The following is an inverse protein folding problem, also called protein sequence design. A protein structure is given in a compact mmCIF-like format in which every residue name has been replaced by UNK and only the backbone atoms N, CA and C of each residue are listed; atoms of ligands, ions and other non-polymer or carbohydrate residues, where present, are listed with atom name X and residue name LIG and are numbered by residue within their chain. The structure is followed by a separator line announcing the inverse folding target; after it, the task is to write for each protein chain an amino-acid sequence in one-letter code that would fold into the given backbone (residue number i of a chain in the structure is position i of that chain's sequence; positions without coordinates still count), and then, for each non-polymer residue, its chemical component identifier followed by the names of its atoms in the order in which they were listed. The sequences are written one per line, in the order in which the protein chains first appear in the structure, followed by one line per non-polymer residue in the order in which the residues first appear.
data_IF_702428333319
#
_entry.id   IF_702428333319
#
_cell.length_a   1.000
_cell.length_b   1.000
_cell.length_c   1.000
_cell.angle_alpha   90.00
_cell.angle_beta   90.00
_cell.angle_gamma   90.00
#
_symmetry.space_group_name_H-M   'P 1'
#
loop_
_entity.id
_entity.type
_entity.pdbx_description
1 polymer ?
#
# COMPACT_ATOMS: atom_id res chain seq x y z
N UNK A 1 -62.29 -10.89 -60.62
CA UNK A 1 -61.30 -11.12 -60.53
C UNK A 1 -60.76 -10.68 -59.25
N UNK A 2 -59.89 -10.73 -58.41
CA UNK A 2 -59.32 -10.63 -56.99
C UNK A 2 -58.26 -10.26 -57.55
N UNK A 3 -57.71 -8.87 -57.35
CA UNK A 3 -56.03 -8.91 -57.79
C UNK A 3 -55.44 -8.74 -56.76
N UNK A 4 -54.52 -9.84 -56.35
CA UNK A 4 -53.72 -10.87 -55.63
C UNK A 4 -52.69 -9.77 -55.21
N UNK A 5 -53.26 -8.75 -54.26
CA UNK A 5 -52.69 -7.71 -54.41
C UNK A 5 -51.41 -8.03 -53.22
N UNK A 6 -49.86 -7.35 -53.13
CA UNK A 6 -48.76 -7.21 -52.57
C UNK A 6 -49.29 -7.36 -51.34
N UNK A 7 -48.76 -8.20 -50.04
CA UNK A 7 -49.04 -8.17 -48.98
C UNK A 7 -48.04 -7.42 -47.96
N UNK A 8 -48.08 -6.87 -46.82
CA UNK A 8 -47.33 -6.39 -45.96
C UNK A 8 -46.05 -7.22 -45.57
N UNK A 9 -46.71 -8.92 -44.87
CA UNK A 9 -45.82 -9.75 -44.48
C UNK A 9 -44.64 -9.98 -45.84
N UNK A 10 -45.31 -10.08 -46.91
CA UNK A 10 -44.12 -10.14 -47.98
C UNK A 10 -42.83 -9.37 -47.78
N UNK A 11 -43.66 -8.19 -48.04
CA UNK A 11 -42.32 -6.75 -47.48
C UNK A 11 -41.69 -6.75 -46.44
N UNK A 12 -42.34 -7.41 -45.61
CA UNK A 12 -41.35 -7.37 -44.08
C UNK A 12 -40.38 -8.59 -44.52
N UNK A 13 -40.40 -9.77 -44.75
CA UNK A 13 -39.69 -10.66 -44.43
C UNK A 13 -38.43 -10.59 -45.63
N UNK A 14 -38.51 -9.75 -46.90
CA UNK A 14 -37.76 -9.68 -47.78
C UNK A 14 -36.69 -8.00 -47.26
N UNK A 15 -37.32 -7.31 -46.32
CA UNK A 15 -36.67 -6.52 -45.50
C UNK A 15 -36.09 -6.48 -44.89
N UNK A 16 -36.16 -7.94 -43.88
CA UNK A 16 -35.78 -8.71 -42.88
C UNK A 16 -34.15 -9.31 -43.67
N UNK A 17 -34.90 -9.79 -44.79
CA UNK A 17 -33.37 -10.37 -45.43
C UNK A 17 -32.50 -9.82 -46.11
N UNK A 18 -32.95 -8.67 -46.50
CA UNK A 18 -31.97 -7.69 -46.74
C UNK A 18 -31.08 -7.13 -45.89
N UNK A 19 -31.71 -6.72 -44.49
CA UNK A 19 -30.86 -6.83 -43.68
C UNK A 19 -29.88 -7.74 -42.57
N UNK A 20 -30.60 -8.77 -43.48
CA UNK A 20 -29.48 -9.76 -42.71
C UNK A 20 -28.40 -10.37 -43.77
N UNK A 21 -28.66 -9.53 -44.95
CA UNK A 21 -27.49 -9.64 -45.96
C UNK A 21 -26.63 -8.38 -45.81
N UNK A 22 -26.55 -7.39 -44.66
CA UNK A 22 -26.26 -6.71 -44.82
C UNK A 22 -26.40 -5.04 -45.67
N UNK A 23 -27.34 -5.17 -45.90
CA UNK A 23 -28.11 -4.03 -47.29
C UNK A 23 -29.42 -3.28 -46.94
N UNK A 24 -28.74 -2.45 -47.10
CA UNK A 24 -30.04 -1.09 -46.85
C UNK A 24 -31.26 -1.40 -47.44
N UNK A 25 -32.70 -1.83 -47.23
CA UNK A 25 -33.72 -2.19 -47.50
C UNK A 25 -34.46 -0.89 -48.22
N UNK A 26 -33.84 -0.47 -49.46
CA UNK A 26 -34.46 0.62 -50.28
C UNK A 26 -35.98 -0.01 -50.78
N UNK A 27 -36.42 0.77 -51.31
CA UNK A 27 -37.92 0.71 -52.32
C UNK A 27 -37.63 -0.24 -53.88
N UNK A 28 -36.35 0.22 -54.08
CA UNK A 28 -35.96 -0.23 -55.45
C UNK A 28 -35.06 -1.82 -55.47
N UNK A 29 -34.61 -1.79 -54.07
CA UNK A 29 -34.19 -3.16 -53.62
C UNK A 29 -35.19 -4.31 -53.65
N UNK A 30 -36.13 -3.75 -52.16
CA UNK A 30 -37.24 -4.54 -52.05
C UNK A 30 -37.95 -5.07 -53.19
N UNK A 31 -38.52 -4.33 -54.13
CA UNK A 31 -39.23 -4.32 -55.20
C UNK A 31 -38.19 -5.56 -56.49
N UNK A 32 -36.68 -4.93 -56.25
CA UNK A 32 -35.74 -6.52 -57.25
C UNK A 32 -36.12 -7.41 -56.86
N UNK A 33 -35.78 -7.81 -55.34
CA UNK A 33 -36.46 -9.44 -54.81
C UNK A 33 -37.42 -9.26 -54.55
N UNK A 34 -38.56 -8.69 -54.73
CA UNK A 34 -40.09 -9.34 -55.01
C UNK A 34 -40.68 -9.57 -55.85
N UNK A 35 -39.99 -8.73 -57.46
CA UNK A 35 -40.49 -8.80 -58.77
C UNK A 35 -41.47 -8.09 -58.88
N UNK A 36 -42.58 -8.31 -57.87
CA UNK A 36 -43.85 -6.95 -57.85
C UNK A 36 -44.37 -6.01 -57.17
N UNK A 37 -45.28 -5.56 -57.14
CA UNK A 37 -45.27 -4.11 -56.33
C UNK A 37 -45.36 -2.72 -56.78
N UNK A 38 -46.51 -2.14 -57.15
CA UNK A 38 -45.75 -0.48 -57.51
C UNK A 38 -44.61 -0.12 -56.27
N UNK A 39 -44.06 1.20 -56.49
CA UNK A 39 -43.14 1.68 -55.57
C UNK A 39 -43.86 2.56 -54.57
N UNK A 40 -45.10 2.81 -54.88
CA UNK A 40 -45.69 3.49 -53.92
C UNK A 40 -46.58 2.67 -52.73
N UNK A 41 -46.70 1.91 -53.10
CA UNK A 41 -47.19 0.55 -52.08
C UNK A 41 -46.36 0.16 -51.57
N UNK A 42 -44.99 -0.31 -52.16
CA UNK A 42 -43.68 -0.75 -51.53
C UNK A 42 -43.19 0.24 -50.40
N UNK A 43 -43.64 1.81 -50.70
CA UNK A 43 -43.21 2.54 -49.92
C UNK A 43 -43.73 2.66 -49.14
N UNK A 44 -44.79 2.88 -48.78
CA UNK A 44 -45.88 2.51 -47.95
C UNK A 44 -45.94 1.63 -46.93
N UNK A 45 -45.59 0.75 -47.33
CA UNK A 45 -45.50 -0.52 -45.96
C UNK A 45 -44.09 -0.76 -45.71
N UNK A 46 -43.27 -0.18 -46.43
CA UNK A 46 -42.14 0.28 -45.85
C UNK A 46 -41.84 0.99 -44.66
N UNK A 47 -42.72 2.18 -44.97
CA UNK A 47 -43.05 3.30 -44.04
C UNK A 47 -43.91 2.43 -42.79
N UNK A 48 -45.01 2.15 -42.69
CA UNK A 48 -45.85 1.70 -41.91
C UNK A 48 -45.12 0.67 -41.17
N UNK A 49 -44.13 -0.56 -41.79
CA UNK A 49 -43.21 -1.26 -40.74
C UNK A 49 -42.26 -0.58 -40.17
N UNK A 50 -41.76 0.52 -40.63
CA UNK A 50 -40.52 1.50 -39.80
C UNK A 50 -41.52 2.01 -38.69
N UNK A 51 -42.65 2.58 -38.98
CA UNK A 51 -43.22 3.24 -37.88
C UNK A 51 -43.69 2.11 -36.73
N UNK A 52 -44.25 0.97 -36.96
CA UNK A 52 -44.51 -0.12 -35.78
C UNK A 52 -43.04 -0.73 -35.38
N UNK A 53 -41.98 -0.86 -36.18
CA UNK A 53 -40.59 -0.91 -35.30
C UNK A 53 -40.06 0.30 -34.84
N UNK A 54 -40.67 1.44 -34.91
CA UNK A 54 -40.16 2.43 -34.39
C UNK A 54 -41.28 2.99 -33.09
N UNK A 55 -41.97 2.05 -32.65
CA UNK A 55 -42.85 2.40 -31.40
C UNK A 55 -41.49 2.62 -30.76
N UNK A 56 -41.64 4.21 -30.40
CA UNK A 56 -40.25 4.69 -29.82
C UNK A 56 -40.32 4.67 -28.22
N UNK A 57 -41.33 4.14 -27.47
CA UNK A 57 -41.18 3.75 -26.10
C UNK A 57 -40.58 2.79 -25.86
N UNK A 58 -41.59 1.46 -25.82
CA UNK A 58 -40.82 -0.02 -25.28
C UNK A 58 -39.16 0.12 -25.73
N UNK A 59 -38.83 -0.33 -27.23
CA UNK A 59 -37.42 -0.74 -27.16
C UNK A 59 -36.60 0.11 -26.57
N UNK A 60 -36.98 1.77 -26.67
CA UNK A 60 -36.06 2.63 -26.08
C UNK A 60 -35.96 1.91 -24.72
N UNK A 61 -37.31 2.57 -23.90
CA UNK A 61 -36.78 1.92 -22.20
C UNK A 61 -36.55 0.65 -21.79
N UNK A 62 -36.66 0.01 -22.54
CA UNK A 62 -36.17 -1.39 -22.29
C UNK A 62 -34.42 -1.45 -22.10
N UNK A 63 -34.06 -0.90 -23.35
CA UNK A 63 -32.40 -0.50 -23.12
C UNK A 63 -32.15 0.65 -22.37
N UNK A 64 -33.12 1.78 -21.94
CA UNK A 64 -32.60 2.46 -20.71
C UNK A 64 -32.31 2.08 -19.53
N UNK A 65 -33.61 0.64 -19.17
CA UNK A 65 -33.65 0.35 -17.68
C UNK A 65 -32.32 -0.90 -17.68
N UNK A 66 -31.89 -1.63 -18.99
CA UNK A 66 -30.80 -2.38 -19.19
C UNK A 66 -29.52 -1.59 -18.72
N UNK A 67 -29.74 -0.97 -19.59
CA UNK A 67 -28.26 0.49 -19.35
C UNK A 67 -28.00 0.56 -17.83
N UNK A 68 -29.53 1.12 -17.10
CA UNK A 68 -29.26 1.73 -15.87
C UNK A 68 -28.74 0.19 -14.74
N UNK A 69 -29.02 -0.94 -15.17
CA UNK A 69 -29.15 -1.92 -14.32
C UNK A 69 -27.41 -2.02 -14.56
N UNK A 70 -26.67 -2.05 -15.57
CA UNK A 70 -25.37 -2.22 -16.17
C UNK A 70 -24.42 -1.35 -14.94
N UNK A 71 -25.06 0.06 -14.92
CA UNK A 71 -24.55 1.30 -14.57
C UNK A 71 -24.47 0.90 -12.72
N UNK A 72 -25.89 0.28 -12.27
CA UNK A 72 -25.89 0.59 -11.06
C UNK A 72 -24.84 -1.10 -10.66
N UNK A 73 -24.73 -1.54 -11.34
CA UNK A 73 -23.77 -3.13 -10.95
C UNK A 73 -22.63 -2.52 -11.27
N UNK A 74 -21.94 -1.61 -12.18
CA UNK A 74 -20.83 -1.24 -11.58
C UNK A 74 -20.71 0.04 -10.52
N UNK A 75 -21.41 0.79 -10.44
CA UNK A 75 -21.28 1.37 -9.08
C UNK A 75 -20.77 0.65 -8.11
N UNK A 76 -22.18 -0.28 -7.75
CA UNK A 76 -21.98 -1.40 -6.76
C UNK A 76 -20.30 -1.94 -6.46
N UNK A 77 -19.80 -2.66 -7.17
CA UNK A 77 -18.48 -3.20 -7.77
C UNK A 77 -17.39 -2.19 -7.48
N UNK A 78 -17.75 -1.19 -7.95
CA UNK A 78 -16.43 0.52 -7.90
C UNK A 78 -16.80 0.96 -6.13
N UNK A 79 -17.67 0.87 -5.52
CA UNK A 79 -17.95 0.92 -4.44
C UNK A 79 -17.35 -0.26 -3.28
N UNK A 80 -17.62 -1.30 -3.51
CA UNK A 80 -16.45 -2.59 -2.75
C UNK A 80 -15.34 -2.85 -3.22
N UNK A 81 -14.76 -2.03 -4.50
CA UNK A 81 -13.62 -2.26 -4.14
C UNK A 81 -12.63 -1.17 -3.94
N UNK A 82 -13.19 0.52 -4.09
CA UNK A 82 -13.28 0.86 -2.74
C UNK A 82 -12.90 1.12 -1.47
N UNK A 83 -14.20 0.35 -1.14
CA UNK A 83 -13.76 -0.15 1.02
C UNK A 83 -13.20 -1.32 0.52
N UNK A 84 -13.17 -2.53 0.09
CA UNK A 84 -11.73 -3.47 -0.01
C UNK A 84 -10.53 -2.68 -0.04
N UNK A 85 -10.19 -1.47 -1.20
CA UNK A 85 -8.69 -0.86 -0.72
C UNK A 85 -8.08 -0.05 0.75
N UNK A 86 -9.68 0.81 0.72
CA UNK A 86 -9.78 1.36 1.93
C UNK A 86 -9.69 0.64 3.35
N UNK A 87 -9.91 -0.47 3.52
CA UNK A 87 -9.76 -1.48 4.25
C UNK A 87 -8.62 -2.23 4.65
N UNK A 88 -7.64 -2.52 3.61
CA UNK A 88 -6.53 -3.03 3.25
C UNK A 88 -5.50 -1.84 3.72
N UNK A 89 -5.68 -0.46 3.36
CA UNK A 89 -4.63 0.79 3.39
C UNK A 89 -4.82 0.98 5.33
N UNK A 90 -6.19 0.76 5.47
CA UNK A 90 -6.43 1.26 7.21
C UNK A 90 -6.00 0.09 7.78
N UNK A 91 -5.71 -0.93 7.58
CA UNK A 91 -4.77 -1.58 8.27
C UNK A 91 -3.98 -2.24 8.18
N UNK A 92 -3.04 -1.78 6.81
CA UNK A 92 -1.12 -1.40 6.86
C UNK A 92 -1.28 -0.69 7.75
N UNK A 93 -1.68 0.75 7.60
CA UNK A 93 -1.51 1.47 8.47
C UNK A 93 -2.07 1.28 10.19
N UNK A 94 -2.75 0.86 10.47
CA UNK A 94 -2.71 0.24 11.80
C UNK A 94 -2.02 -0.80 12.45
N UNK A 95 -1.38 -1.51 11.71
CA UNK A 95 0.07 -2.11 11.51
C UNK A 95 1.10 -1.20 12.14
N UNK A 96 1.42 -0.25 11.20
CA UNK A 96 2.33 0.31 11.14
C UNK A 96 2.21 0.97 12.63
N UNK A 97 1.01 1.64 12.88
CA UNK A 97 1.38 2.36 14.17
C UNK A 97 1.45 1.48 15.47
N UNK A 98 0.85 0.40 15.76
CA UNK A 98 1.30 -0.76 16.50
C UNK A 98 2.66 -1.21 16.26
N UNK A 99 3.35 -0.90 15.43
CA UNK A 99 4.88 -0.90 15.31
C UNK A 99 5.44 0.08 15.70
N UNK A 100 5.40 1.31 15.49
CA UNK A 100 5.77 2.51 16.09
C UNK A 100 5.57 2.21 17.29
N UNK A 101 4.78 2.36 17.92
CA UNK A 101 4.34 2.15 19.27
C UNK A 101 5.08 1.14 20.39
N UNK A 102 5.09 0.05 19.45
CA UNK A 102 6.14 -0.83 20.49
C UNK A 102 7.90 -0.43 20.10
N UNK A 103 8.33 0.28 19.00
CA UNK A 103 9.79 1.16 19.21
C UNK A 103 9.63 2.22 20.08
N UNK A 104 8.74 2.93 20.06
CA UNK A 104 8.65 4.15 20.90
C UNK A 104 8.75 3.10 22.41
N UNK A 105 7.70 2.34 23.13
CA UNK A 105 7.56 1.65 24.16
C UNK A 105 9.44 0.56 24.71
N UNK A 106 9.76 0.49 23.47
CA UNK A 106 11.07 -0.44 23.46
C UNK A 106 12.15 0.62 23.64
N UNK A 107 11.82 1.73 23.14
CA UNK A 107 12.79 3.10 23.51
C UNK A 107 13.09 4.07 24.66
N UNK A 108 11.45 4.49 25.24
CA UNK A 108 11.28 4.27 26.65
C UNK A 108 11.99 3.33 27.83
N UNK A 109 12.07 1.84 27.56
CA UNK A 109 12.28 1.16 28.44
C UNK A 109 14.09 0.95 28.53
N UNK A 110 14.66 1.35 27.26
CA UNK A 110 15.80 1.08 27.43
C UNK A 110 16.15 2.70 27.88
N UNK A 111 15.71 3.76 27.44
CA UNK A 111 16.05 5.30 28.09
C UNK A 111 15.64 5.50 29.69
N UNK A 112 15.09 4.24 30.13
CA UNK A 112 14.81 4.35 31.70
C UNK A 112 15.65 3.69 32.38
N UNK A 113 16.56 2.50 31.67
CA UNK A 113 17.18 1.54 32.36
C UNK A 113 18.23 2.39 31.95
N UNK A 114 18.61 3.08 30.86
CA UNK A 114 20.22 3.73 31.21
C UNK A 114 20.18 4.69 32.25
N UNK A 115 19.06 5.16 32.42
CA UNK A 115 18.54 6.60 33.49
C UNK A 115 18.73 5.67 34.84
N UNK A 116 18.31 4.60 34.95
CA UNK A 116 18.98 3.95 36.20
C UNK A 116 20.48 3.91 36.50
N UNK A 117 20.87 3.53 35.37
CA UNK A 117 22.40 3.32 35.63
C UNK A 117 23.46 4.19 35.85
N UNK A 118 22.66 5.47 35.09
CA UNK A 118 23.58 6.62 35.31
C UNK A 118 23.14 6.82 37.07
N UNK A 119 22.15 7.03 37.56
CA UNK A 119 21.59 7.22 39.15
C UNK A 119 22.36 6.06 39.88
N UNK A 120 22.88 4.78 39.45
CA UNK A 120 23.54 4.18 39.80
C UNK A 120 24.97 3.91 40.11
N UNK A 121 25.40 4.30 39.07
CA UNK A 121 26.72 5.25 38.83
C UNK A 121 27.10 6.40 39.64
N UNK A 122 25.97 7.29 39.50
CA UNK A 122 26.17 8.63 39.96
C UNK A 122 26.34 8.31 41.60
N UNK A 123 25.18 7.40 42.29
CA UNK A 123 25.46 7.28 44.04
C UNK A 123 26.69 6.81 43.63
N UNK A 124 27.52 5.78 43.46
CA UNK A 124 28.30 4.69 43.21
C UNK A 124 29.71 6.07 43.32
N UNK A 125 29.63 7.07 42.46
CA UNK A 125 30.45 7.92 42.44
C UNK A 125 30.78 8.85 43.78
N UNK A 126 29.17 9.03 44.39
CA UNK A 126 29.50 10.15 45.39
C UNK A 126 29.73 9.26 46.98
N UNK A 127 29.54 7.21 46.58
CA UNK A 127 30.12 6.72 47.82
C UNK A 127 31.43 6.71 47.65
N UNK A 128 32.20 6.85 46.53
CA UNK A 128 33.36 6.63 46.03
C UNK A 128 34.55 8.07 46.62
N UNK A 129 33.31 9.00 46.72
CA UNK A 129 33.87 10.40 47.43
C UNK A 129 34.62 10.17 48.83
N UNK A 130 36.07 9.52 49.02
CA UNK A 130 36.59 9.63 49.96
C UNK A 130 36.16 10.55 51.17
N UNK A 131 35.62 10.67 52.12
CA UNK A 131 35.88 11.91 53.06
C UNK A 131 36.81 12.27 52.93
N UNK A 132 36.41 13.85 52.82
CA UNK A 132 37.36 15.15 53.22
C UNK A 132 38.71 14.67 53.31
N UNK A 133 40.28 14.29 52.18
CA UNK A 133 41.53 14.69 52.50
C UNK A 133 41.44 15.15 51.43
N UNK A 134 40.82 16.50 51.59
CA UNK A 134 42.10 17.82 50.72
C UNK A 134 43.31 17.31 49.98
N UNK A 135 43.47 17.72 49.07
CA UNK A 135 44.96 17.65 48.42
C UNK A 135 45.94 18.21 48.96
N UNK A 136 46.29 17.63 50.32
CA UNK A 136 47.47 17.71 51.04
C UNK A 136 46.79 18.01 52.63
N UNK A 137 46.64 16.65 52.65
CA UNK A 137 46.75 16.30 54.07
C UNK A 137 48.36 15.16 54.52
N UNK A 138 49.16 16.58 54.93
CA UNK A 138 50.69 16.44 55.06
C UNK A 138 50.78 16.36 56.76
N UNK A 139 49.93 16.46 57.53
CA UNK A 139 49.96 15.70 59.17
C UNK A 139 50.99 14.86 59.28
N UNK A 140 51.03 13.71 58.70
CA UNK A 140 51.48 12.72 58.90
C UNK A 140 52.64 12.61 58.17
N UNK A 141 53.47 13.44 57.32
CA UNK A 141 54.91 14.06 57.13
C UNK A 141 55.72 14.78 57.99
N UNK A 142 54.58 15.43 59.17
CA UNK A 142 55.80 15.69 60.19
C UNK A 142 56.09 14.80 61.24
N UNK A 143 55.09 13.60 61.04
CA UNK A 143 54.69 12.69 62.70
C UNK A 143 55.76 11.80 62.35
N UNK A 144 56.40 11.61 61.30
CA UNK A 144 57.67 10.28 61.20
C UNK A 144 58.70 10.83 60.87
N UNK A 145 59.44 11.27 61.73
CA UNK A 145 60.81 11.32 61.73
C UNK A 145 61.90 10.41 61.86
N UNK A 146 60.97 9.08 62.78
CA UNK A 146 61.53 7.62 63.27
C UNK A 146 60.73 6.58 63.22
N UNK A 147 60.08 5.94 62.30
CA UNK A 147 59.56 4.84 62.38
C UNK A 147 59.70 4.77 61.01
N UNK A 148 60.15 3.59 60.04
CA UNK A 148 59.55 2.85 58.80
C UNK A 148 57.97 1.91 59.15
N UNK A 149 57.30 2.23 58.12
CA UNK A 149 56.10 1.93 57.68
C UNK A 149 55.61 1.90 56.46
N UNK A 150 56.15 0.40 55.95
CA UNK A 150 55.58 0.83 54.13
C UNK A 150 54.26 0.91 53.76
N UNK A 151 54.29 2.99 53.23
CA UNK A 151 53.21 2.84 52.71
C UNK A 151 52.95 2.15 50.81
N UNK A 152 51.78 1.20 51.34
CA UNK A 152 51.58 0.44 50.24
C UNK A 152 50.32 0.92 49.75
N UNK A 153 50.68 1.97 48.76
CA UNK A 153 49.62 2.92 48.05
C UNK A 153 49.96 2.55 46.46
N UNK A 154 49.02 2.55 46.18
CA UNK A 154 49.03 2.03 44.43
C UNK A 154 49.89 3.16 43.44
N UNK A 155 50.46 3.99 43.54
CA UNK A 155 51.82 4.45 43.58
C UNK A 155 52.77 4.53 43.85
N UNK A 156 53.06 4.19 44.40
CA UNK A 156 54.28 3.89 44.71
C UNK A 156 55.06 2.18 44.42
N UNK A 157 53.87 1.56 43.78
CA UNK A 157 54.38 0.36 42.99
C UNK A 157 54.71 0.63 41.76
N UNK A 158 54.14 1.39 41.04
CA UNK A 158 54.41 1.81 40.07
C UNK A 158 55.88 2.86 39.37
N UNK A 159 56.39 3.75 40.60
CA UNK A 159 57.79 4.15 40.26
C UNK A 159 58.84 3.24 40.92
N UNK A 160 58.22 1.62 41.20
CA UNK A 160 59.42 0.85 41.73
C UNK A 160 59.21 0.36 40.34
N UNK A 161 58.98 -0.54 40.03
CA UNK A 161 58.50 -1.44 39.09
C UNK A 161 59.14 -0.90 37.61
N UNK A 162 59.87 -0.21 37.22
CA UNK A 162 60.55 0.48 36.10
C UNK A 162 61.84 -0.11 35.80
N UNK A 163 62.01 -1.50 35.48
CA UNK A 163 62.73 -2.65 34.96
C UNK A 163 62.32 -3.99 34.33
N UNK A 164 62.48 -3.95 32.81
CA UNK A 164 63.00 -5.34 31.88
C UNK A 164 61.19 -5.89 31.98
N UNK A 165 60.72 -6.16 30.68
CA UNK A 165 60.85 -6.57 29.70
C UNK A 165 60.74 -6.37 28.19
N UNK A 166 61.58 -5.85 26.91
CA UNK A 166 60.64 -6.12 25.99
C UNK A 166 60.11 -7.79 25.19
N UNK A 167 59.11 -7.50 24.66
CA UNK A 167 58.27 -8.75 24.00
C UNK A 167 57.80 -8.46 22.90
N UNK A 168 58.25 -8.51 21.54
CA UNK A 168 58.48 -8.61 20.42
C UNK A 168 57.46 -9.74 19.77
N UNK A 169 57.08 -9.66 18.45
CA UNK A 169 56.58 -10.66 17.61
C UNK A 169 54.79 -11.01 17.32
N UNK A 170 54.55 -10.08 16.70
CA UNK A 170 53.47 -10.16 15.56
C UNK A 170 53.39 -11.87 15.00
N UNK A 171 52.28 -11.93 15.27
CA UNK A 171 51.76 -13.47 14.39
C UNK A 171 49.98 -13.90 13.92
N UNK A 172 50.07 -12.58 12.90
CA UNK A 172 48.98 -13.47 11.85
C UNK A 172 46.78 -13.41 12.30
N UNK A 173 46.71 -14.03 11.20
CA UNK A 173 45.77 -12.77 10.72
C UNK A 173 43.81 -13.16 10.82
N UNK A 174 42.67 -12.30 11.01
CA UNK A 174 41.85 -12.61 11.17
C UNK A 174 41.16 -12.69 10.00
N UNK A 175 40.97 -13.74 9.14
CA UNK A 175 40.29 -14.27 7.69
C UNK A 175 38.47 -13.40 7.98
N UNK A 176 37.97 -12.54 7.18
CA UNK A 176 37.09 -12.21 6.83
C UNK A 176 36.62 -13.06 5.59
N UNK A 177 35.34 -13.58 5.92
CA UNK A 177 34.73 -13.98 4.68
C UNK A 177 33.40 -12.97 4.28
N UNK A 178 33.58 -12.84 3.51
CA UNK A 178 32.28 -11.99 2.22
C UNK A 178 32.68 -12.63 0.94
#
# INVERSE_FOLDING_TARGET
MARIGLTKSEVKACRDQLLAEGRYPSVDAVRAALGTGSKSTIHRYLKELGDEDNLPGTKREDTARSLQGMIEQLANQLHEDAERRYRALYAEHQQAMQEKERELEALRQTVARLQERVDELEVDAYASQPHDHGFGDFSHLYASSRGGLNDSTPFSMVLSGGRASVFDVDSRPIRYKV
#
